data_IF_559268868887
#
_entry.id   IF_559268868887
#
_cell.length_a   1.000
_cell.length_b   1.000
_cell.length_c   1.000
_cell.angle_alpha   90.00
_cell.angle_beta   90.00
_cell.angle_gamma   90.00
#
_symmetry.space_group_name_H-M   'P 1'
#
loop_
_entity.id
_entity.type
_entity.pdbx_description
1 polymer ?
#
# COMPACT_ATOMS: atom_id res chain seq x y z
N UNK A 1 -0.79 38.26 15.41
CA UNK A 1 -1.33 37.83 14.38
C UNK A 1 -0.77 36.26 13.86
N UNK A 2 -2.56 35.36 13.51
CA UNK A 2 -2.61 34.23 13.81
C UNK A 2 -2.06 33.31 12.57
N UNK A 3 -1.04 32.84 13.16
CA UNK A 3 0.06 31.76 12.79
C UNK A 3 -1.61 30.31 12.55
N UNK A 4 -2.09 30.47 11.31
CA UNK A 4 -2.69 29.38 11.31
C UNK A 4 -1.88 27.51 11.27
N UNK A 5 -1.80 27.37 12.52
CA UNK A 5 -1.33 26.03 12.34
C UNK A 5 -2.21 25.23 10.73
N UNK A 6 -1.83 24.87 10.21
CA UNK A 6 -1.97 24.31 8.66
C UNK A 6 -1.40 22.74 9.18
N UNK A 7 -2.74 21.95 10.17
CA UNK A 7 -2.73 20.96 9.96
C UNK A 7 -2.80 20.22 8.82
N UNK A 8 -1.47 20.02 8.45
CA UNK A 8 -1.34 18.94 7.20
C UNK A 8 -2.05 17.66 7.89
N UNK A 9 -3.43 17.41 7.06
CA UNK A 9 -3.84 15.97 7.57
C UNK A 9 -3.12 14.90 6.53
N UNK A 10 -2.31 14.70 7.73
CA UNK A 10 -1.20 13.73 7.03
C UNK A 10 -1.98 12.51 6.46
N UNK A 11 -2.12 11.96 5.15
CA UNK A 11 -2.75 11.10 4.88
C UNK A 11 -1.89 9.62 5.15
N UNK A 12 -2.49 9.04 6.04
CA UNK A 12 -2.03 7.57 6.29
C UNK A 12 -2.48 6.76 6.32
N UNK A 13 -1.58 5.40 5.00
CA UNK A 13 -2.42 4.32 5.40
C UNK A 13 -2.87 3.54 6.36
N UNK A 14 -4.20 4.06 7.21
CA UNK A 14 -4.56 3.19 8.21
C UNK A 14 -5.67 2.34 8.46
N UNK A 15 -5.38 0.93 7.53
CA UNK A 15 -6.13 -0.15 6.94
C UNK A 15 -6.72 -1.15 7.92
N UNK A 16 -5.62 -1.31 9.26
CA UNK A 16 -6.31 -1.95 10.41
C UNK A 16 -7.36 -1.39 11.43
N UNK A 17 -8.14 -0.21 10.57
CA UNK A 17 -8.91 0.48 11.86
C UNK A 17 -10.36 1.09 10.78
N UNK A 18 -10.40 -0.09 9.89
CA UNK A 18 -11.45 0.45 8.94
C UNK A 18 -11.43 1.44 7.98
N UNK A 19 -10.05 1.50 7.85
CA UNK A 19 -9.92 2.23 5.90
C UNK A 19 -10.25 1.58 5.00
N UNK A 20 -10.56 2.23 3.65
CA UNK A 20 -11.13 2.31 2.84
C UNK A 20 -10.61 1.13 2.01
N UNK A 21 -11.44 0.29 1.34
CA UNK A 21 -10.50 -0.34 0.32
C UNK A 21 -12.07 -0.73 -0.71
N UNK A 22 -11.49 -0.71 -1.87
CA UNK A 22 -12.27 -1.22 -3.34
C UNK A 22 -11.19 -1.73 -4.52
N UNK A 23 -11.91 -2.33 -5.25
CA UNK A 23 -11.49 -3.39 -6.66
C UNK A 23 -11.47 -2.01 -7.72
N UNK A 24 -9.78 -1.99 -8.01
CA UNK A 24 -9.77 -1.05 -9.13
C UNK A 24 -10.19 -0.94 -10.37
N UNK A 25 -10.30 -0.09 -11.20
CA UNK A 25 -11.23 -0.20 -12.74
C UNK A 25 -10.12 0.51 -13.39
N UNK A 26 -10.43 0.22 -14.69
CA UNK A 26 -9.17 0.96 -15.76
C UNK A 26 -10.19 1.99 -16.04
N UNK A 27 -9.08 2.91 -15.76
CA UNK A 27 -9.35 4.80 -15.80
C UNK A 27 -10.11 5.61 -14.31
N UNK A 28 -10.33 4.38 -13.22
CA UNK A 28 -10.67 4.94 -12.16
C UNK A 28 -9.64 6.11 -11.24
N UNK A 29 -10.13 6.87 -10.80
CA UNK A 29 -9.17 7.86 -10.44
C UNK A 29 -8.14 7.47 -9.11
N UNK A 30 -7.45 7.54 -8.63
CA UNK A 30 -7.13 6.88 -7.59
C UNK A 30 -6.38 7.86 -6.03
N UNK A 31 -7.43 7.79 -5.40
CA UNK A 31 -7.78 8.79 -3.66
C UNK A 31 -6.81 8.42 -2.69
N UNK A 32 -5.94 9.22 -1.92
CA UNK A 32 -5.13 9.24 -0.82
C UNK A 32 -5.91 8.64 -0.04
N UNK A 33 -5.06 7.82 0.72
CA UNK A 33 -6.33 6.88 1.73
C UNK A 33 -6.63 5.52 1.34
N UNK A 34 -6.85 5.46 0.35
CA UNK A 34 -8.05 4.01 -0.27
C UNK A 34 -6.92 3.03 -0.87
N UNK A 35 -7.02 1.87 -0.50
CA UNK A 35 -6.22 0.76 -1.02
C UNK A 35 -7.38 0.00 -2.04
N UNK A 36 -6.57 0.06 -3.12
CA UNK A 36 -7.14 -0.91 -3.91
C UNK A 36 -6.44 -2.02 -4.76
N UNK A 37 -7.05 -2.82 -4.77
CA UNK A 37 -7.33 -4.72 -5.74
C UNK A 37 -7.09 -4.51 -6.97
N UNK A 38 -6.34 -4.93 -7.88
CA UNK A 38 -5.76 -4.67 -8.97
C UNK A 38 -4.91 -3.62 -9.67
N UNK A 39 -4.41 -3.19 -8.84
CA UNK A 39 -3.92 -1.32 -9.26
C UNK A 39 -2.29 -2.20 -8.65
N UNK A 40 -1.69 -1.71 -9.43
CA UNK A 40 0.12 -1.97 -9.26
C UNK A 40 0.66 -0.26 -10.30
N UNK A 41 1.21 0.01 -9.59
CA UNK A 41 1.77 1.27 -9.81
C UNK A 41 3.02 0.78 -10.65
N UNK A 42 2.74 1.24 -12.39
CA UNK A 42 4.17 1.18 -12.78
C UNK A 42 5.63 1.23 -12.76
N UNK A 43 5.38 2.49 -11.57
CA UNK A 43 6.92 3.74 -11.30
C UNK A 43 7.69 2.51 -10.58
N UNK A 44 9.23 2.85 -10.49
CA UNK A 44 9.92 1.97 -10.56
C UNK A 44 9.89 2.47 -8.80
N UNK A 45 9.88 1.32 -7.83
CA UNK A 45 10.22 1.21 -6.42
C UNK A 45 11.56 1.82 -6.09
N UNK A 46 11.50 2.50 -4.85
CA UNK A 46 13.21 2.50 -3.88
C UNK A 46 13.26 1.70 -3.13
N UNK A 47 12.30 0.90 -2.92
CA UNK A 47 12.57 -0.27 -1.72
C UNK A 47 11.96 -1.19 -2.04
N UNK A 48 12.13 -2.99 -2.29
CA UNK A 48 11.61 -4.12 -2.04
C UNK A 48 11.32 -4.76 -0.45
N UNK A 49 10.52 -5.12 -0.13
CA UNK A 49 10.69 -6.00 1.28
C UNK A 49 9.79 -7.55 0.79
N UNK A 50 10.80 -8.15 0.74
CA UNK A 50 10.31 -9.81 0.31
C UNK A 50 10.86 -10.76 0.61
N UNK A 51 10.39 -11.78 1.78
CA UNK A 51 8.68 -11.74 1.96
C UNK A 51 8.36 -10.86 2.96
N UNK A 52 7.35 -10.07 3.24
CA UNK A 52 6.70 -9.90 4.18
C UNK A 52 5.80 -10.89 5.20
N UNK A 53 5.83 -10.43 6.31
CA UNK A 53 5.45 -11.44 7.45
C UNK A 53 4.56 -10.83 8.40
N UNK A 54 3.43 -11.11 9.59
CA UNK A 54 3.00 -10.51 10.14
C UNK A 54 4.00 -10.12 11.32
N UNK A 55 3.77 -9.16 11.83
CA UNK A 55 4.45 -9.33 13.65
C UNK A 55 3.92 -10.55 14.44
N UNK A 56 4.60 -11.34 15.00
CA UNK A 56 4.24 -12.65 15.33
C UNK A 56 3.62 -11.64 16.63
N UNK A 57 2.40 -12.37 17.71
CA UNK A 57 1.64 -11.43 18.43
C UNK A 57 1.58 -12.91 19.27
N UNK A 58 1.31 -12.46 20.70
CA UNK A 58 1.69 -13.46 21.49
C UNK A 58 0.47 -14.70 21.87
N UNK A 59 -0.78 -14.16 20.96
CA UNK A 59 -1.97 -15.54 21.02
C UNK A 59 -1.38 -16.25 19.45
N UNK A 60 -0.60 -15.86 18.70
CA UNK A 60 -0.10 -16.31 17.31
C UNK A 60 1.54 -16.32 17.18
N UNK A 61 2.66 -16.91 17.89
CA UNK A 61 4.11 -16.82 17.91
C UNK A 61 4.73 -17.43 16.99
N UNK A 62 3.90 -18.40 16.63
CA UNK A 62 4.43 -19.36 15.16
C UNK A 62 4.39 -19.98 14.13
N UNK A 63 3.05 -18.17 13.57
CA UNK A 63 2.57 -18.50 12.75
C UNK A 63 3.05 -17.18 11.56
N UNK A 64 3.94 -17.14 11.09
CA UNK A 64 4.94 -16.26 9.89
C UNK A 64 3.52 -15.61 8.61
N UNK A 65 2.55 -16.49 8.61
CA UNK A 65 1.73 -16.32 7.61
C UNK A 65 0.58 -15.45 7.79
N UNK A 66 0.05 -14.52 6.70
CA UNK A 66 -1.61 -13.72 6.99
C UNK A 66 -2.42 -14.94 6.66
N UNK A 67 -3.83 -14.68 7.46
CA UNK A 67 -4.54 -15.47 6.97
C UNK A 67 -5.75 -14.97 5.90
N UNK A 68 -5.04 -13.55 5.47
CA UNK A 68 -6.14 -12.80 4.34
C UNK A 68 -4.90 -12.00 3.38
N UNK A 69 -5.41 -11.71 2.11
CA UNK A 69 -4.27 -11.33 1.40
C UNK A 69 -4.26 -9.85 1.78
N UNK A 70 -5.49 -9.15 2.09
CA UNK A 70 -5.71 -7.97 2.85
C UNK A 70 -4.26 -7.71 4.09
N UNK A 71 -3.97 -8.37 4.88
CA UNK A 71 -2.85 -8.52 5.93
C UNK A 71 -2.10 -8.16 5.36
N UNK A 72 -1.17 -8.73 4.16
CA UNK A 72 -0.23 -8.75 3.33
C UNK A 72 -0.29 -7.15 3.28
N UNK A 73 -1.34 -6.62 2.39
CA UNK A 73 -1.23 -4.96 1.92
C UNK A 73 -1.37 -4.30 3.38
N UNK A 74 -2.23 -5.03 4.50
CA UNK A 74 -2.00 -3.97 5.73
C UNK A 74 -0.45 -3.99 6.09
N UNK A 75 0.26 -4.75 5.90
CA UNK A 75 1.64 -4.95 6.44
C UNK A 75 2.37 -3.82 5.46
N UNK A 76 2.33 -3.70 4.20
CA UNK A 76 2.65 -2.97 3.79
C UNK A 76 2.87 -1.53 3.36
N UNK A 77 1.45 -1.28 3.85
CA UNK A 77 0.60 0.12 4.30
C UNK A 77 1.54 0.39 5.70
N UNK A 78 1.50 -0.09 6.28
CA UNK A 78 2.57 -0.10 7.65
C UNK A 78 3.86 0.32 7.35
N UNK A 79 4.20 -0.51 6.39
CA UNK A 79 5.94 -0.57 6.09
C UNK A 79 6.53 1.04 5.37
N UNK A 80 5.30 1.15 4.61
CA UNK A 80 5.23 2.21 3.90
C UNK A 80 5.03 3.57 5.00
N UNK A 81 3.99 4.08 6.18
CA UNK A 81 4.01 4.64 6.85
C UNK A 81 5.45 4.83 7.75
N UNK A 82 5.76 4.00 8.14
CA UNK A 82 7.11 3.83 8.91
C UNK A 82 8.43 4.41 8.06
N UNK A 83 8.20 4.42 6.58
CA UNK A 83 9.03 5.06 6.07
C UNK A 83 9.12 6.01 5.30
N UNK A 84 10.22 6.97 5.87
CA UNK A 84 9.59 8.48 5.88
C UNK A 84 9.49 8.93 4.36
N UNK A 85 10.58 8.27 3.40
CA UNK A 85 10.07 8.92 1.68
C UNK A 85 8.84 8.03 1.16
N UNK A 86 7.97 7.02 1.76
CA UNK A 86 7.23 6.31 1.11
C UNK A 86 5.64 7.03 0.84
N UNK A 87 5.64 7.17 -0.58
CA UNK A 87 4.48 8.41 -0.62
C UNK A 87 3.37 6.73 -0.99
N UNK A 88 4.05 5.97 -1.58
CA UNK A 88 3.00 5.08 -2.15
C UNK A 88 3.76 3.29 -2.02
N UNK A 89 2.75 2.44 -1.88
CA UNK A 89 3.27 1.05 -1.92
C UNK A 89 1.99 0.23 -2.97
N UNK A 90 3.13 -0.45 -3.84
CA UNK A 90 2.42 -1.91 -4.40
C UNK A 90 2.40 -3.09 -3.37
N UNK A 91 1.72 -4.23 -2.77
CA UNK A 91 1.78 -5.59 -2.16
C UNK A 91 1.66 -6.04 -3.65
N UNK A 92 2.21 -7.29 -3.92
CA UNK A 92 1.76 -8.47 -4.60
C UNK A 92 1.87 -9.41 -3.59
N UNK A 93 0.42 -10.00 -3.35
CA UNK A 93 -0.14 -11.21 -2.76
C UNK A 93 0.11 -12.44 -3.06
N UNK A 94 0.73 -13.58 -2.30
CA UNK A 94 1.06 -15.04 -2.70
C UNK A 94 0.10 -16.12 -2.14
N UNK A 95 -0.75 -16.90 -2.46
CA UNK A 95 -0.94 -17.89 -1.68
C UNK A 95 0.02 -19.32 -1.46
N UNK A 96 0.30 -19.00 0.13
CA UNK A 96 1.49 -19.94 0.24
C UNK A 96 0.67 -21.40 0.66
N UNK A 97 -0.34 -21.54 1.08
CA UNK A 97 -1.11 -22.87 1.57
C UNK A 97 -2.75 -22.21 1.22
N UNK A 98 -3.24 -23.90 1.72
CA UNK A 98 -4.99 -22.88 1.15
C UNK A 98 -6.01 -21.72 1.93
N UNK A 99 -5.21 -21.62 3.52
CA UNK A 99 -6.05 -20.61 4.14
C UNK A 99 -4.65 -19.40 4.31
N UNK A 100 -3.68 -19.24 4.06
CA UNK A 100 -2.55 -18.61 4.58
C UNK A 100 -1.79 -17.91 3.33
N UNK A 101 -1.16 -16.77 3.23
CA UNK A 101 -0.80 -15.89 2.50
C UNK A 101 0.78 -15.05 3.12
N UNK A 102 1.56 -14.63 1.91
CA UNK A 102 2.83 -14.18 2.31
C UNK A 102 2.56 -13.13 1.27
N UNK A 103 4.12 -12.27 1.04
CA UNK A 103 3.58 -11.06 -0.12
C UNK A 103 4.98 -10.51 -0.12
N UNK A 104 4.87 -9.79 -1.21
CA UNK A 104 6.13 -8.72 -1.67
C UNK A 104 5.77 -7.48 -1.33
N UNK A 105 6.58 -6.29 -0.63
CA UNK A 105 5.93 -5.14 -0.68
C UNK A 105 6.83 -4.30 -1.83
N UNK A 106 6.68 -3.70 -2.58
CA UNK A 106 6.97 -2.41 -3.21
C UNK A 106 6.71 -1.09 -2.95
N UNK A 107 7.79 -0.55 -2.42
CA UNK A 107 7.72 1.02 -1.86
C UNK A 107 7.85 2.11 -2.87
N UNK A 108 6.97 3.45 -2.95
CA UNK A 108 7.46 3.87 -4.19
C UNK A 108 7.77 5.59 -3.78
N UNK A 109 8.29 6.52 -4.22
CA UNK A 109 8.41 7.71 -3.45
C UNK A 109 7.56 8.96 -4.10
N UNK A 110 6.84 8.47 -5.43
CA UNK A 110 5.92 9.35 -6.22
C UNK A 110 4.70 8.53 -6.47
N UNK A 111 3.20 9.08 -6.93
CA UNK A 111 2.51 8.83 -7.58
C UNK A 111 1.41 9.39 -8.60
N UNK A 112 2.25 10.87 -8.78
CA UNK A 112 1.15 11.81 -9.26
C UNK A 112 2.93 12.28 -10.27
N UNK A 113 3.52 12.67 -10.00
CA UNK A 113 4.72 13.24 -10.73
C UNK A 113 5.70 12.06 -11.60
N UNK A 114 6.12 12.60 -12.36
CA UNK A 114 6.96 11.47 -12.70
C UNK A 114 6.43 10.53 -13.63
N UNK A 115 5.37 10.29 -14.21
CA UNK A 115 4.49 8.93 -14.65
C UNK A 115 3.92 7.82 -13.84
N UNK A 116 4.22 8.53 -12.45
CA UNK A 116 4.58 7.53 -11.46
C UNK A 116 2.49 7.09 -11.24
N UNK A 117 1.97 7.89 -11.75
CA UNK A 117 0.31 7.63 -11.88
C UNK A 117 0.20 6.45 -13.04
N UNK A 118 0.86 5.71 -13.84
CA UNK A 118 1.29 4.84 -14.62
C UNK A 118 0.52 3.16 -14.08
N UNK A 119 -0.35 2.85 -14.58
CA UNK A 119 -0.79 1.75 -13.94
C UNK A 119 -0.08 0.39 -15.17
N UNK A 120 -0.20 -0.78 -14.41
CA UNK A 120 0.60 -2.08 -14.74
C UNK A 120 -1.03 -2.39 -15.31
N UNK A 121 -1.63 -2.53 -16.44
CA UNK A 121 -2.81 -3.07 -17.33
C UNK A 121 -2.99 -4.07 -16.59
N UNK A 122 -1.93 -4.88 -16.80
CA UNK A 122 -2.54 -6.85 -16.34
C UNK A 122 -2.24 -6.55 -14.94
N UNK A 123 -2.23 -5.71 -14.33
CA UNK A 123 -2.59 -5.70 -12.71
C UNK A 123 -4.31 -5.94 -12.61
N UNK A 124 -5.23 -5.66 -13.50
CA UNK A 124 -6.65 -5.37 -12.94
C UNK A 124 -6.88 -6.76 -13.01
N UNK A 125 -7.89 -6.86 -11.67
CA UNK A 125 -8.55 -8.08 -11.57
C UNK A 125 -7.86 -8.91 -10.49
N UNK A 126 -6.62 -8.50 -10.53
CA UNK A 126 -5.51 -10.03 -9.90
C UNK A 126 -5.19 -9.43 -8.02
N UNK A 127 -4.72 -10.29 -8.03
CA UNK A 127 -4.12 -10.25 -6.35
C UNK A 127 -3.42 -9.05 -5.70
N UNK A 128 -3.13 -8.34 -6.71
CA UNK A 128 -2.18 -6.78 -6.06
C UNK A 128 -2.56 -5.92 -5.35
N UNK A 129 -2.48 -5.31 -4.59
CA UNK A 129 -3.08 -4.22 -3.98
C UNK A 129 -2.34 -2.95 -3.89
N UNK A 130 -2.76 -1.50 -4.46
CA UNK A 130 -1.78 -0.55 -4.27
C UNK A 130 -2.41 0.73 -3.50
N UNK A 131 -1.90 1.30 -2.85
CA UNK A 131 -2.67 2.53 -2.28
C UNK A 131 -1.44 3.42 -2.20
N UNK A 132 -2.24 5.05 -1.96
CA UNK A 132 -1.52 6.10 -1.75
C UNK A 132 -1.56 6.41 -0.64
N UNK A 133 -0.25 6.33 0.10
CA UNK A 133 -0.23 6.83 1.47
C UNK A 133 -0.27 7.90 1.77
N UNK A 134 0.63 8.84 0.97
CA UNK A 134 1.03 10.36 1.77
C UNK A 134 0.86 11.33 0.33
N UNK A 135 0.08 12.30 0.32
CA UNK A 135 0.25 13.46 -0.60
C UNK A 135 1.47 13.75 -1.14
N UNK A 136 1.71 13.68 -2.67
CA UNK A 136 2.63 14.76 -3.17
C UNK A 136 2.88 16.16 -2.89
N UNK A 137 3.03 16.96 -2.30
CA UNK A 137 3.09 18.29 -1.42
C UNK A 137 4.22 19.01 -2.50
N UNK A 138 4.80 18.79 -3.24
CA UNK A 138 5.58 19.56 -4.54
C UNK A 138 4.58 19.86 -5.15
N UNK A 139 4.98 20.60 -6.28
CA UNK A 139 4.13 20.87 -7.85
C UNK A 139 5.43 19.63 -8.61
N UNK A 140 4.67 18.35 -9.47
CA UNK A 140 5.61 18.57 -10.85
C UNK A 140 5.71 19.34 -11.54
#
# INVERSE_FOLDING_TARGET
>A
GLAAANASSEVICNFFAGGKYTDYSAGMAVEPGVAYRGLDFSYRSFKKIAPIFPTPTADDPDNPLFGTRQGVAWACAKACNDHPKCKTYTAHTHRVLLTAFSGECFLHEHWHCDGADSIVKDSIGHDIFSAVCRQETEPC
#
